data_IF_035978781075
#
_entry.id   IF_035978781075
#
_cell.length_a   1.000
_cell.length_b   1.000
_cell.length_c   1.000
_cell.angle_alpha   90.00
_cell.angle_beta   90.00
_cell.angle_gamma   90.00
#
_symmetry.space_group_name_H-M   'P 1'
#
loop_
_entity.id
_entity.type
_entity.pdbx_description
1 polymer ?
#
# COMPACT_ATOMS: atom_id res chain seq x y z
N UNK A 1 11.28 25.41 -15.90
CA UNK A 1 10.66 24.77 -14.15
C UNK A 1 12.10 23.86 -13.82
N UNK A 2 12.51 24.53 -12.63
CA UNK A 2 13.16 23.35 -11.98
C UNK A 2 12.65 22.60 -10.58
N UNK A 3 13.50 22.32 -10.41
CA UNK A 3 13.42 21.52 -9.03
C UNK A 3 14.16 21.95 -7.64
N UNK A 4 13.57 22.70 -6.96
CA UNK A 4 14.59 23.54 -5.70
C UNK A 4 14.49 22.29 -4.86
N UNK A 5 15.51 22.01 -4.46
CA UNK A 5 15.79 20.97 -2.88
C UNK A 5 15.76 22.18 -1.78
N UNK A 6 15.11 21.06 -0.85
CA UNK A 6 14.92 22.04 0.32
C UNK A 6 15.41 21.04 1.79
N UNK A 7 15.60 21.08 2.67
CA UNK A 7 16.64 20.43 3.80
C UNK A 7 15.73 20.85 5.17
N UNK A 8 15.50 19.52 5.53
CA UNK A 8 14.51 19.64 6.93
C UNK A 8 15.24 18.38 8.06
N UNK A 9 15.24 18.87 8.77
CA UNK A 9 15.57 18.18 10.36
C UNK A 9 14.63 18.54 11.46
N UNK A 10 14.58 17.98 12.70
CA UNK A 10 13.51 17.78 13.88
C UNK A 10 13.63 19.64 14.51
N UNK A 11 14.62 20.08 14.29
CA UNK A 11 14.52 21.49 14.63
C UNK A 11 15.84 22.53 13.51
N UNK A 12 15.57 23.38 13.53
CA UNK A 12 16.48 24.32 12.39
C UNK A 12 17.75 23.93 13.23
N UNK A 13 18.57 23.94 11.98
CA UNK A 13 20.23 24.42 12.15
C UNK A 13 20.97 25.30 11.29
N UNK A 14 22.00 26.02 11.40
CA UNK A 14 22.28 26.96 11.16
C UNK A 14 21.49 28.30 10.53
N UNK A 15 21.59 28.55 9.37
CA UNK A 15 20.44 29.85 9.10
C UNK A 15 18.98 29.36 8.94
N UNK A 16 18.61 27.77 9.20
CA UNK A 16 17.33 27.37 9.49
C UNK A 16 16.43 27.50 8.12
N UNK A 17 16.89 27.99 6.96
CA UNK A 17 16.23 27.98 5.77
C UNK A 17 16.11 26.88 5.08
N UNK A 18 16.76 25.73 4.94
CA UNK A 18 16.55 24.86 4.52
C UNK A 18 17.23 24.86 3.07
N UNK A 19 18.27 26.08 2.52
CA UNK A 19 19.16 26.28 1.31
C UNK A 19 20.25 25.10 1.26
N UNK A 20 20.76 24.64 2.17
CA UNK A 20 21.91 23.46 2.62
C UNK A 20 21.18 22.37 3.79
N UNK A 21 21.82 21.27 3.48
CA UNK A 21 22.22 20.40 4.29
C UNK A 21 23.08 21.06 5.76
N UNK A 22 23.53 21.91 5.82
CA UNK A 22 23.58 22.93 6.98
C UNK A 22 22.98 23.54 7.70
N UNK A 23 22.01 24.32 6.61
CA UNK A 23 21.29 25.30 6.60
C UNK A 23 19.80 24.79 7.04
N UNK A 24 19.94 23.71 7.57
CA UNK A 24 18.47 22.92 7.46
C UNK A 24 17.11 23.79 8.19
N UNK A 25 15.96 23.56 7.96
CA UNK A 25 15.03 23.85 8.08
C UNK A 25 14.04 23.16 9.07
N UNK A 26 13.77 23.58 10.27
CA UNK A 26 12.64 22.79 11.13
C UNK A 26 11.49 22.18 10.42
N UNK A 27 11.14 21.21 10.06
CA UNK A 27 10.22 20.73 9.34
C UNK A 27 8.46 21.07 9.84
N UNK A 28 8.71 20.66 11.26
CA UNK A 28 7.18 20.55 11.82
C UNK A 28 7.42 20.44 13.19
N UNK A 29 6.59 21.69 13.74
CA UNK A 29 6.59 22.02 15.29
C UNK A 29 4.99 22.15 15.85
N UNK A 30 4.47 20.56 16.45
CA UNK A 30 3.47 20.61 16.65
C UNK A 30 2.11 20.91 15.66
N UNK A 31 1.60 21.73 15.64
CA UNK A 31 0.51 21.80 14.55
C UNK A 31 1.49 23.47 13.29
N UNK A 32 2.26 23.65 13.55
CA UNK A 32 2.96 24.19 12.73
C UNK A 32 4.00 23.52 11.51
N UNK A 33 3.70 23.76 10.14
CA UNK A 33 4.67 23.49 9.29
C UNK A 33 5.23 24.31 9.19
N UNK A 34 6.57 23.85 8.15
CA UNK A 34 7.70 25.04 7.68
C UNK A 34 6.95 25.68 7.34
N UNK A 35 7.13 27.06 7.39
CA UNK A 35 6.84 28.06 6.07
C UNK A 35 7.95 28.04 4.94
N UNK A 36 9.22 27.56 4.63
CA UNK A 36 9.86 27.19 3.90
C UNK A 36 9.31 25.92 3.02
N UNK A 37 8.36 25.54 3.44
CA UNK A 37 7.39 24.01 2.59
C UNK A 37 6.22 25.43 2.29
N UNK A 38 5.44 25.91 3.23
CA UNK A 38 3.78 26.54 3.13
C UNK A 38 3.87 27.79 2.51
N UNK A 39 5.21 27.81 2.40
CA UNK A 39 5.38 29.61 1.41
C UNK A 39 6.00 29.39 0.66
N UNK A 40 6.37 28.19 -0.37
CA UNK A 40 7.01 28.11 -1.53
C UNK A 40 6.09 28.25 -2.54
N UNK A 41 5.99 29.18 -3.45
CA UNK A 41 5.68 29.75 -4.32
C UNK A 41 5.37 28.94 -5.51
N UNK A 42 4.75 28.09 -5.67
CA UNK A 42 4.17 26.85 -6.84
C UNK A 42 3.53 27.56 -8.15
N UNK A 43 3.16 29.31 -8.12
CA UNK A 43 2.75 29.46 -9.04
C UNK A 43 3.85 30.00 -10.12
N UNK A 44 5.11 30.16 -9.76
CA UNK A 44 6.09 30.67 -10.46
C UNK A 44 6.68 29.27 -11.28
N UNK A 45 6.14 28.17 -11.79
CA UNK A 45 6.41 26.59 -12.43
C UNK A 45 8.04 25.87 -11.84
N UNK A 46 7.80 26.10 -10.14
CA UNK A 46 8.78 25.35 -10.01
C UNK A 46 8.10 24.34 -9.04
N UNK A 47 8.72 22.81 -8.94
CA UNK A 47 8.70 21.82 -7.89
C UNK A 47 9.68 22.23 -6.91
N UNK A 48 9.31 21.67 -5.69
CA UNK A 48 9.81 21.31 -4.18
C UNK A 48 9.90 19.49 -3.89
N UNK A 49 11.59 19.46 -3.82
CA UNK A 49 12.09 18.64 -3.07
C UNK A 49 12.39 18.67 -1.92
N UNK A 50 11.38 18.14 -0.45
CA UNK A 50 11.85 18.34 0.43
C UNK A 50 12.41 17.02 0.91
N UNK A 51 13.97 17.34 1.43
CA UNK A 51 14.60 15.98 1.88
C UNK A 51 14.59 16.38 3.15
N UNK A 52 14.18 15.14 3.74
CA UNK A 52 13.80 14.89 5.75
C UNK A 52 15.32 13.84 6.00
N UNK A 53 15.27 14.89 7.60
CA UNK A 53 16.49 13.64 7.78
C UNK A 53 16.29 13.10 8.60
N UNK A 54 16.95 11.94 9.46
CA UNK A 54 16.60 10.77 10.63
C UNK A 54 16.33 12.05 11.56
N UNK A 55 15.36 11.30 12.37
CA UNK A 55 14.54 11.78 13.41
C UNK A 55 13.01 11.29 14.06
N UNK A 56 12.42 11.63 14.92
CA UNK A 56 11.32 11.57 15.13
C UNK A 56 10.82 13.12 15.59
N UNK A 57 9.54 13.22 13.86
CA UNK A 57 8.95 14.43 14.03
C UNK A 57 7.39 14.29 14.15
N UNK A 58 6.96 14.64 15.54
CA UNK A 58 5.76 14.76 16.41
C UNK A 58 4.65 15.78 15.03
N UNK A 59 3.95 15.85 14.89
CA UNK A 59 2.87 16.83 14.11
C UNK A 59 1.74 16.42 15.37
N UNK A 60 0.62 18.03 15.61
CA UNK A 60 -0.64 18.09 15.54
C UNK A 60 -1.21 18.24 15.05
N UNK A 61 -1.10 18.63 13.40
CA UNK A 61 -2.29 19.14 11.84
C UNK A 61 -1.96 18.33 10.93
N UNK A 62 -2.60 17.73 10.36
CA UNK A 62 -2.09 17.24 8.81
C UNK A 62 -1.92 18.27 7.70
N UNK A 63 -0.36 17.99 7.41
CA UNK A 63 -0.43 19.32 5.87
C UNK A 63 -1.27 18.84 4.91
N UNK A 64 -2.09 20.22 4.82
CA UNK A 64 -2.69 20.08 3.52
C UNK A 64 -2.70 20.94 2.43
N UNK A 65 -3.71 21.02 1.31
CA UNK A 65 -3.39 22.24 0.37
C UNK A 65 -3.83 23.66 0.72
N UNK A 66 -5.14 23.63 1.95
CA UNK A 66 -5.44 25.11 2.82
C UNK A 66 -4.02 25.52 3.81
N UNK A 67 -3.00 24.73 4.07
CA UNK A 67 -1.49 25.15 4.35
C UNK A 67 -0.76 26.12 3.94
N UNK A 68 -0.69 26.05 2.48
CA UNK A 68 -0.25 27.00 1.64
C UNK A 68 -0.72 27.68 0.97
N UNK A 69 0.06 28.83 1.22
CA UNK A 69 -0.19 30.05 0.65
C UNK A 69 -0.48 29.88 -1.35
N UNK A 70 0.52 29.41 -1.86
CA UNK A 70 0.06 28.86 -3.34
C UNK A 70 0.58 27.08 -3.59
N UNK A 71 -1.02 26.62 -3.52
CA UNK A 71 -0.67 25.11 -3.02
C UNK A 71 -0.09 24.67 -4.88
N UNK A 72 0.68 22.87 -4.64
CA UNK A 72 1.23 22.22 -5.94
C UNK A 72 -0.26 21.74 -6.33
N UNK A 73 0.54 21.92 -7.47
CA UNK A 73 -0.34 21.85 -9.11
C UNK A 73 0.27 19.88 -9.80
N UNK A 74 -0.11 20.26 -10.61
CA UNK A 74 -0.03 18.62 -11.58
C UNK A 74 1.25 18.91 -11.83
N UNK A 75 1.44 20.07 -12.56
CA UNK A 75 2.92 20.39 -13.35
C UNK A 75 4.21 20.95 -12.19
N UNK A 76 3.56 21.59 -10.99
CA UNK A 76 4.21 21.76 -10.13
C UNK A 76 4.12 21.45 -8.39
N UNK A 77 4.70 19.58 -8.33
CA UNK A 77 4.63 18.93 -7.53
C UNK A 77 5.60 19.45 -6.00
N UNK A 78 5.03 18.18 -5.26
CA UNK A 78 6.31 18.23 -3.43
C UNK A 78 6.54 17.35 -3.40
N UNK A 79 7.77 17.04 -3.49
CA UNK A 79 8.61 15.57 -3.45
C UNK A 79 9.16 15.33 -1.53
N UNK A 80 8.41 14.47 -1.36
CA UNK A 80 8.93 14.17 0.57
C UNK A 80 9.57 13.31 0.63
N UNK A 81 10.86 13.28 0.75
CA UNK A 81 12.03 11.92 0.55
C UNK A 81 12.57 12.08 1.62
N UNK A 82 12.51 10.56 2.45
CA UNK A 82 13.46 10.77 3.43
C UNK A 82 14.88 10.72 3.16
N UNK A 83 15.82 11.17 4.13
CA UNK A 83 16.88 11.72 3.72
C UNK A 83 17.68 10.61 4.76
N UNK A 84 19.50 10.49 4.35
CA UNK A 84 20.06 9.56 5.44
C UNK A 84 20.78 11.30 6.32
N UNK A 85 22.15 10.75 7.18
CA UNK A 85 22.82 11.91 7.67
C UNK A 85 23.50 12.79 7.24
N UNK A 86 23.40 12.88 5.84
CA UNK A 86 23.91 13.44 4.94
C UNK A 86 23.63 14.71 4.17
N UNK A 87 22.23 14.11 4.41
CA UNK A 87 21.00 15.04 3.64
C UNK A 87 20.72 14.61 1.89
N UNK A 88 21.41 12.76 1.71
CA UNK A 88 21.49 12.04 0.56
C UNK A 88 19.82 11.38 0.65
N UNK A 89 19.36 11.42 -0.39
CA UNK A 89 17.82 10.36 -0.57
C UNK A 89 18.64 8.81 -0.35
N UNK A 90 17.48 8.02 0.67
CA UNK A 90 17.85 6.64 1.67
C UNK A 90 17.30 6.49 -0.10
N UNK A 91 18.61 5.11 -0.09
CA UNK A 91 18.48 3.92 -1.36
C UNK A 91 17.42 3.03 -1.24
N UNK A 92 16.50 2.57 -1.95
CA UNK A 92 15.73 1.69 -2.32
C UNK A 92 16.30 0.06 -1.83
N UNK A 93 15.64 0.10 -1.02
CA UNK A 93 15.82 -2.02 -0.81
C UNK A 93 15.93 -2.76 -1.97
N UNK A 94 16.02 -3.91 -2.26
CA UNK A 94 15.75 -5.06 -3.09
C UNK A 94 14.39 -5.45 -2.34
N UNK A 95 13.81 -4.90 -1.19
CA UNK A 95 12.61 -5.77 -0.74
C UNK A 95 11.51 -6.32 -1.40
N UNK A 96 10.61 -7.11 -1.03
CA UNK A 96 9.68 -8.02 -1.81
C UNK A 96 8.52 -8.22 -0.77
N UNK A 97 7.43 -8.11 -0.90
CA UNK A 97 6.26 -7.88 0.00
C UNK A 97 5.85 -9.38 1.39
N UNK A 98 6.64 -10.92 0.39
CA UNK A 98 6.57 -11.91 1.16
C UNK A 98 7.98 -11.99 2.21
N UNK A 99 8.86 -11.60 2.00
CA UNK A 99 10.17 -11.32 3.26
C UNK A 99 9.21 -10.54 4.81
N UNK A 100 9.54 -10.88 5.66
CA UNK A 100 9.96 -10.08 7.12
C UNK A 100 10.49 -8.70 6.43
N UNK A 101 9.43 -7.69 7.23
CA UNK A 101 9.83 -5.89 6.28
C UNK A 101 11.56 -6.12 6.69
N UNK A 102 11.70 -5.34 5.64
CA UNK A 102 13.11 -4.48 6.02
C UNK A 102 12.90 -3.20 6.98
N UNK A 103 14.11 -3.23 7.84
CA UNK A 103 14.34 -2.45 8.46
C UNK A 103 14.14 -0.74 8.32
N UNK A 104 13.03 -0.63 8.60
CA UNK A 104 13.14 0.96 8.66
C UNK A 104 13.42 1.81 9.68
N UNK A 105 14.20 1.37 10.14
CA UNK A 105 15.15 2.14 11.18
C UNK A 105 15.56 3.21 11.04
N UNK A 106 16.24 3.68 9.52
CA UNK A 106 16.80 4.58 9.59
C UNK A 106 16.44 5.72 8.53
N UNK A 107 14.67 5.36 8.24
CA UNK A 107 13.65 6.54 8.10
C UNK A 107 13.68 7.67 8.67
N UNK A 108 12.94 9.02 8.35
CA UNK A 108 12.70 9.79 9.42
C UNK A 108 11.08 9.24 9.99
N UNK A 109 10.76 9.44 10.83
CA UNK A 109 9.78 8.51 11.61
C UNK A 109 8.89 10.09 12.05
N UNK A 110 7.36 9.53 11.21
CA UNK A 110 6.36 10.83 11.57
C UNK A 110 5.81 10.16 12.73
N UNK A 111 4.86 10.58 13.91
CA UNK A 111 4.20 10.24 14.84
C UNK A 111 3.13 11.35 14.89
N UNK A 112 2.06 10.91 15.19
CA UNK A 112 0.76 11.52 15.91
C UNK A 112 0.10 10.81 16.50
N UNK A 113 -0.62 11.22 17.77
CA UNK A 113 -1.76 11.03 18.47
C UNK A 113 -3.12 11.51 18.52
N UNK A 114 -2.85 12.75 18.05
CA UNK A 114 -3.74 13.37 17.79
C UNK A 114 -5.29 13.50 16.60
N UNK A 115 -5.53 12.17 16.37
CA UNK A 115 -7.13 12.17 15.47
C UNK A 115 -6.40 12.18 14.17
N UNK A 116 -5.42 12.92 13.90
CA UNK A 116 -5.32 13.54 12.49
C UNK A 116 -4.64 12.29 11.36
N UNK A 117 -4.32 12.95 9.69
CA UNK A 117 -3.23 12.60 9.34
C UNK A 117 -2.20 13.32 9.06
N UNK A 118 -1.34 12.63 8.33
CA UNK A 118 0.07 13.14 8.17
C UNK A 118 -0.21 14.00 6.68
N UNK A 119 -0.61 13.33 5.85
CA UNK A 119 -0.96 14.49 4.35
C UNK A 119 -2.40 14.04 3.62
N UNK A 120 -2.73 15.31 3.78
CA UNK A 120 -3.72 15.55 2.62
C UNK A 120 -3.52 16.70 1.75
N UNK A 121 -2.44 16.31 0.70
CA UNK A 121 -2.01 17.32 -0.36
C UNK A 121 -2.15 16.35 -1.70
N UNK A 122 -2.90 17.10 -2.43
CA UNK A 122 -3.08 16.37 -3.86
C UNK A 122 -2.18 16.06 -4.69
N UNK A 123 -1.08 16.90 -5.01
CA UNK A 123 -0.34 16.80 -5.74
C UNK A 123 1.32 16.54 -4.98
N UNK A 124 1.28 15.62 -4.34
CA UNK A 124 2.11 15.26 -3.39
C UNK A 124 2.76 13.65 -3.57
N UNK A 125 4.17 13.35 -3.78
CA UNK A 125 4.93 12.10 -4.13
C UNK A 125 5.67 11.98 -2.70
N UNK A 126 5.66 10.84 -1.87
CA UNK A 126 6.48 10.10 -0.55
C UNK A 126 7.09 8.98 -0.79
N UNK A 127 8.06 9.61 -0.71
CA UNK A 127 9.20 8.58 -0.44
C UNK A 127 10.06 7.92 0.79
N UNK A 128 10.66 6.92 1.30
CA UNK A 128 11.39 6.27 2.06
C UNK A 128 11.14 6.70 3.64
N UNK A 129 9.96 6.93 4.46
CA UNK A 129 9.54 7.09 5.30
C UNK A 129 8.82 6.65 6.39
N UNK A 130 9.03 6.59 7.52
CA UNK A 130 8.37 5.75 8.17
C UNK A 130 6.30 6.57 9.24
N UNK A 131 5.69 6.25 8.97
CA UNK A 131 4.89 7.10 10.24
C UNK A 131 4.04 5.98 10.70
N UNK A 132 3.88 5.86 12.19
CA UNK A 132 3.47 5.40 13.01
C UNK A 132 1.85 6.61 13.62
N UNK A 133 1.23 6.30 13.13
CA UNK A 133 -0.46 7.85 13.55
C UNK A 133 -1.36 6.94 14.31
N UNK A 134 -2.18 7.77 14.84
CA UNK A 134 -3.44 7.45 15.58
C UNK A 134 -4.50 8.53 14.29
N UNK A 135 -4.61 8.12 13.69
CA UNK A 135 -5.51 8.91 12.36
C UNK A 135 -7.00 8.43 12.55
N UNK A 136 -7.83 8.88 13.43
CA UNK A 136 -9.32 8.62 12.81
C UNK A 136 -9.66 8.51 11.34
N UNK A 137 -9.12 8.82 10.49
CA UNK A 137 -8.71 8.58 8.87
C UNK A 137 -7.75 7.92 8.05
N UNK A 138 -7.44 8.43 7.02
CA UNK A 138 -6.19 8.18 6.30
C UNK A 138 -5.09 8.73 6.89
N UNK A 139 -3.66 7.83 6.88
CA UNK A 139 -2.82 8.79 7.27
C UNK A 139 -2.12 9.50 6.10
N UNK A 140 -2.07 9.05 4.77
CA UNK A 140 -2.07 9.92 3.72
C UNK A 140 -2.83 9.85 2.35
N UNK A 141 -3.23 10.48 1.66
CA UNK A 141 -3.76 10.93 0.80
C UNK A 141 -3.49 11.94 -0.26
N UNK A 142 -2.22 10.88 -0.98
CA UNK A 142 -1.32 11.75 -2.27
C UNK A 142 -1.04 10.77 -3.29
N UNK A 143 -0.75 10.96 -4.17
CA UNK A 143 -0.72 10.06 -5.75
C UNK A 143 0.38 9.41 -6.11
N UNK A 144 1.51 9.36 -5.07
CA UNK A 144 2.59 8.53 -5.07
C UNK A 144 3.14 8.29 -3.90
N UNK A 145 3.20 7.01 -3.53
CA UNK A 145 4.00 6.59 -2.17
C UNK A 145 4.67 5.45 -2.34
N UNK A 146 6.13 5.77 -2.32
CA UNK A 146 7.24 4.57 -2.37
C UNK A 146 8.08 4.50 -1.18
N UNK A 147 8.26 3.00 -1.29
CA UNK A 147 8.90 2.52 0.28
C UNK A 147 8.56 3.30 1.50
N UNK A 148 7.83 3.06 1.38
CA UNK A 148 7.13 3.59 2.91
C UNK A 148 6.65 2.47 3.74
N UNK A 149 6.99 2.82 4.96
CA UNK A 149 6.34 2.26 6.05
C UNK A 149 5.39 2.66 7.16
N UNK A 150 3.83 2.59 7.07
CA UNK A 150 2.87 3.43 7.67
C UNK A 150 1.57 2.07 8.49
N UNK A 151 1.94 2.66 9.40
CA UNK A 151 1.19 2.19 10.65
C UNK A 151 0.34 3.32 11.00
N UNK A 152 -0.90 2.94 11.03
CA UNK A 152 -2.67 3.24 11.54
C UNK A 152 -2.62 2.31 12.90
N UNK A 153 -2.74 3.14 14.12
CA UNK A 153 -2.56 2.72 15.67
C UNK A 153 -4.03 3.25 15.99
N UNK A 154 -4.38 4.29 15.23
CA UNK A 154 -6.30 4.33 15.80
C UNK A 154 -7.02 3.29 16.00
N UNK A 155 -7.83 3.04 17.04
CA UNK A 155 -9.52 2.09 17.19
C UNK A 155 -10.16 3.49 16.73
N UNK A 156 -10.76 3.41 15.21
CA UNK A 156 -11.80 4.12 14.62
C UNK A 156 -12.13 3.77 13.26
N UNK A 157 -13.45 3.45 13.57
CA UNK A 157 -14.34 3.16 12.41
C UNK A 157 -14.27 3.43 11.33
N UNK A 158 -13.65 4.49 10.49
CA UNK A 158 -12.98 5.25 9.87
C UNK A 158 -11.73 4.83 9.13
N UNK A 159 -10.84 4.51 10.48
CA UNK A 159 -9.43 4.40 10.20
C UNK A 159 -9.05 3.59 9.30
N UNK A 160 -7.97 4.07 8.50
CA UNK A 160 -7.01 3.54 7.15
C UNK A 160 -5.65 3.61 6.70
N UNK A 161 -5.07 3.35 6.72
CA UNK A 161 -3.31 3.82 5.77
C UNK A 161 -3.86 4.75 5.09
N UNK A 162 -4.14 3.91 4.23
CA UNK A 162 -3.92 5.22 2.52
C UNK A 162 -5.68 5.56 2.02
N UNK A 163 -6.24 6.63 1.38
CA UNK A 163 -7.27 6.76 0.79
C UNK A 163 -6.99 6.97 -0.84
N UNK A 164 -7.11 6.66 -1.75
CA UNK A 164 -7.26 6.97 -3.17
C UNK A 164 -8.19 7.44 -3.70
N UNK A 165 -8.38 8.69 -4.14
CA UNK A 165 -9.10 9.51 -4.19
C UNK A 165 -9.66 10.63 -5.87
N UNK A 166 -8.35 10.05 -6.45
CA UNK A 166 -8.19 10.40 -7.66
C UNK A 166 -7.55 10.05 -8.64
N UNK A 167 -7.14 9.88 -9.89
CA UNK A 167 -6.55 9.00 -11.43
C UNK A 167 -5.14 9.27 -11.19
N UNK A 168 -5.05 8.17 -11.63
CA UNK A 168 -2.82 8.15 -11.75
C UNK A 168 -2.24 7.84 -10.55
N UNK A 169 -2.66 6.88 -9.51
CA UNK A 169 -1.89 6.62 -8.17
C UNK A 169 -0.95 5.24 -8.35
N UNK A 170 -0.24 5.70 -7.77
CA UNK A 170 0.97 4.26 -8.08
C UNK A 170 1.28 4.16 -6.22
N UNK A 171 1.08 2.88 -5.85
CA UNK A 171 1.58 2.34 -4.44
C UNK A 171 2.93 1.27 -5.05
N UNK A 172 4.29 1.23 -4.65
CA UNK A 172 5.27 0.38 -4.76
C UNK A 172 5.88 0.55 -3.72
N UNK A 173 6.37 -1.16 -3.17
CA UNK A 173 7.28 -1.17 -1.79
C UNK A 173 6.82 -0.81 -1.05
N UNK A 174 5.52 -0.27 -0.40
CA UNK A 174 5.04 -0.40 0.78
C UNK A 174 4.70 -1.43 1.97
N UNK A 175 5.01 -0.80 3.23
CA UNK A 175 4.23 -1.90 4.16
C UNK A 175 3.16 -0.80 5.07
N UNK A 176 1.97 -1.35 4.91
CA UNK A 176 0.81 -0.78 5.22
C UNK A 176 0.59 -1.49 6.11
N UNK A 177 0.17 -1.01 7.40
CA UNK A 177 -0.62 -2.06 8.83
C UNK A 177 -1.86 -1.23 9.64
N UNK A 178 -2.58 -1.39 9.80
CA UNK A 178 -3.80 -1.35 10.74
C UNK A 178 -3.73 -2.37 11.81
N UNK A 179 -3.03 -1.75 13.06
CA UNK A 179 -3.10 -2.38 14.84
C UNK A 179 -3.89 -1.78 15.46
N UNK A 180 -4.81 -0.75 15.15
CA UNK A 180 -6.42 -0.50 16.16
C UNK A 180 -6.99 -1.70 16.14
N UNK A 181 -7.94 -1.84 17.17
CA UNK A 181 -8.89 -2.84 17.31
C UNK A 181 -9.85 -2.91 16.74
N UNK A 182 -10.23 -1.52 16.07
CA UNK A 182 -11.54 -1.26 15.27
C UNK A 182 -10.58 -0.71 14.07
N UNK A 183 -10.86 -0.82 12.82
CA UNK A 183 -10.41 -0.01 11.52
C UNK A 183 -11.17 -0.38 10.31
N UNK A 184 -11.58 0.30 9.25
CA UNK A 184 -12.12 0.31 8.18
C UNK A 184 -11.88 -0.90 7.11
N UNK A 185 -10.52 -0.03 6.80
CA UNK A 185 -9.74 -0.71 5.57
C UNK A 185 -8.13 -0.40 5.90
N UNK A 186 -7.23 -1.10 4.97
CA UNK A 186 -5.56 -0.47 5.12
C UNK A 186 -5.96 0.50 3.76
N UNK A 187 -6.36 -0.19 2.73
CA UNK A 187 -6.67 0.77 1.30
C UNK A 187 -7.89 0.99 0.98
N UNK A 188 -8.59 2.19 0.60
CA UNK A 188 -9.56 2.31 -0.09
C UNK A 188 -9.33 3.44 -0.82
N UNK A 189 -9.61 2.94 -2.13
CA UNK A 189 -9.80 3.19 -3.48
C UNK A 189 -11.57 3.76 -3.85
N UNK A 190 -11.50 4.68 -3.71
CA UNK A 190 -12.72 6.10 -4.29
C UNK A 190 -13.03 6.61 -5.72
N UNK A 191 -14.27 6.58 -6.15
CA UNK A 191 -14.94 6.85 -7.05
C UNK A 191 -14.41 7.07 -8.35
N UNK A 192 -13.26 8.08 -8.32
CA UNK A 192 -12.45 8.29 -9.51
C UNK A 192 -11.06 7.83 -9.44
N UNK A 193 -10.79 6.87 -9.03
CA UNK A 193 -9.49 6.34 -8.80
C UNK A 193 -8.76 5.23 -9.73
N UNK A 194 -7.73 5.45 -10.53
CA UNK A 194 -7.15 4.18 -10.90
C UNK A 194 -6.16 3.77 -10.35
N UNK A 195 -5.62 2.58 -9.58
CA UNK A 195 -4.49 2.66 -8.34
C UNK A 195 -3.54 1.65 -9.37
N UNK A 196 -2.80 1.69 -8.82
CA UNK A 196 -1.63 0.61 -9.54
C UNK A 196 -0.44 0.19 -7.82
N UNK A 197 -1.02 -0.96 -7.61
CA UNK A 197 -0.45 -1.27 -5.98
C UNK A 197 0.71 -2.41 -6.06
N UNK A 198 1.50 -2.31 -6.12
CA UNK A 198 2.21 -3.54 -6.53
C UNK A 198 3.88 -3.60 -5.40
N UNK A 199 4.01 -4.63 -5.52
CA UNK A 199 4.96 -5.05 -4.14
C UNK A 199 4.65 -4.84 -2.71
N UNK A 200 3.12 -4.62 -2.34
CA UNK A 200 3.08 -3.96 -0.89
C UNK A 200 2.63 -4.89 -0.37
N UNK A 201 3.12 -4.71 1.46
CA UNK A 201 2.44 -5.63 2.30
C UNK A 201 1.17 -5.09 3.15
N UNK A 202 0.40 -5.56 3.41
CA UNK A 202 -1.10 -5.02 4.10
C UNK A 202 -1.24 -6.39 4.77
N UNK A 203 -1.18 -5.31 6.45
CA UNK A 203 -1.70 -6.55 7.33
C UNK A 203 -2.29 -5.80 8.73
N UNK A 204 -3.44 -6.34 8.86
CA UNK A 204 -4.50 -6.46 10.08
C UNK A 204 -3.71 -6.75 11.19
N UNK A 205 -4.81 -6.37 12.13
CA UNK A 205 -4.85 -6.39 13.12
C UNK A 205 -6.08 -8.07 13.23
N UNK A 206 -5.00 -8.58 13.21
CA UNK A 206 -6.07 -10.32 13.41
C UNK A 206 -7.23 -10.36 14.50
N UNK A 207 -7.02 -9.73 15.67
CA UNK A 207 -7.60 -9.65 17.04
C UNK A 207 -8.72 -7.88 16.80
N UNK A 208 -9.12 -7.38 15.67
CA UNK A 208 -10.05 -6.32 15.66
C UNK A 208 -11.00 -6.94 15.83
N UNK A 209 -12.21 -6.12 16.53
CA UNK A 209 -13.77 -6.61 16.40
C UNK A 209 -14.67 -6.06 15.79
N UNK A 210 -14.53 -4.88 15.39
CA UNK A 210 -15.12 -3.87 14.64
C UNK A 210 -14.80 -3.10 13.52
N UNK A 211 -15.74 -2.82 12.69
CA UNK A 211 -15.32 -1.75 11.31
C UNK A 211 -15.55 -2.98 10.21
N UNK A 212 -15.10 -2.05 9.09
CA UNK A 212 -14.98 -3.27 7.64
C UNK A 212 -13.37 -3.96 7.64
N UNK A 213 -12.58 -3.50 8.89
CA UNK A 213 -11.44 -4.03 8.87
C UNK A 213 -10.40 -5.53 7.31
N UNK A 214 -10.55 -4.51 6.47
CA UNK A 214 -10.06 -4.91 5.07
C UNK A 214 -8.75 -4.90 4.71
N UNK A 215 -8.25 -5.55 3.89
CA UNK A 215 -6.83 -5.14 3.13
C UNK A 215 -6.90 -3.91 2.38
N UNK A 216 -7.83 -4.49 1.79
CA UNK A 216 -7.92 -3.34 -0.03
C UNK A 216 -9.45 -3.20 -0.02
N UNK A 217 -10.25 -2.23 -0.07
CA UNK A 217 -11.28 -2.24 -0.54
C UNK A 217 -11.46 -1.51 -2.03
N UNK A 218 -11.96 -1.69 -3.45
CA UNK A 218 -12.51 -0.74 -4.36
C UNK A 218 -13.98 -0.39 -4.29
N UNK A 219 -14.43 0.73 -4.16
CA UNK A 219 -15.37 1.96 -4.54
C UNK A 219 -15.57 2.26 -5.32
N UNK A 220 -14.50 2.15 -6.39
CA UNK A 220 -14.83 3.02 -7.59
C UNK A 220 -15.29 2.43 -9.20
N UNK A 221 -15.74 3.65 -9.54
CA UNK A 221 -16.32 3.39 -10.69
C UNK A 221 -15.78 3.36 -12.00
N UNK A 222 -13.66 2.77 -11.67
CA UNK A 222 -13.25 2.72 -13.43
C UNK A 222 -12.91 1.92 -13.35
N UNK A 223 -12.82 1.60 -14.60
CA UNK A 223 -11.72 0.02 -15.54
C UNK A 223 -10.56 0.33 -15.06
N UNK A 224 -9.76 -0.70 -14.56
CA UNK A 224 -8.54 -0.94 -14.37
C UNK A 224 -7.40 -0.71 -13.18
N UNK A 225 -7.75 -1.63 -12.05
CA UNK A 225 -6.91 -1.32 -11.15
C UNK A 225 -6.22 -2.65 -11.25
N UNK A 226 -4.92 -2.50 -10.74
CA UNK A 226 -3.64 -3.15 -10.89
C UNK A 226 -3.63 -3.47 -9.31
N UNK A 227 -3.21 -5.22 -9.05
CA UNK A 227 -3.00 -5.28 -7.84
C UNK A 227 -1.59 -6.83 -8.17
N UNK A 228 -0.68 -6.10 -7.56
CA UNK A 228 0.36 -7.40 -7.98
C UNK A 228 1.57 -7.32 -6.68
N UNK A 229 2.20 -7.95 -6.56
CA UNK A 229 3.16 -9.25 -5.80
C UNK A 229 2.56 -8.57 -4.66
N UNK A 230 1.24 -8.48 -4.25
CA UNK A 230 0.91 -8.14 -2.94
C UNK A 230 1.21 -9.36 -1.84
N UNK A 231 1.00 -8.72 -0.76
CA UNK A 231 0.91 -9.71 0.75
C UNK A 231 -0.25 -9.32 1.47
N UNK A 232 -1.03 -10.21 1.56
CA UNK A 232 -2.33 -9.34 2.36
C UNK A 232 -2.61 -10.43 3.31
N UNK A 233 -1.97 -10.11 4.99
CA UNK A 233 -2.33 -11.25 6.09
C UNK A 233 -3.60 -10.16 7.26
N UNK A 234 -3.69 -11.03 7.94
CA UNK A 234 -4.49 -11.10 9.57
C UNK A 234 -5.45 -10.04 9.16
N UNK A 235 -5.86 -9.84 8.16
CA UNK A 235 -7.44 -8.89 8.02
C UNK A 235 -8.87 -9.67 8.70
N UNK A 236 -8.96 -9.40 9.95
CA UNK A 236 -10.41 -9.59 10.30
C UNK A 236 -11.65 -9.84 8.98
N UNK A 237 -11.71 -8.72 7.88
CA UNK A 237 -12.66 -9.17 7.13
C UNK A 237 -12.03 -9.46 6.23
N UNK A 238 -12.06 -9.22 4.57
CA UNK A 238 -12.08 -9.90 3.47
C UNK A 238 -10.58 -8.74 3.10
N UNK A 239 -9.73 -9.96 2.26
CA UNK A 239 -8.27 -9.60 2.12
C UNK A 239 -8.37 -8.06 0.94
N UNK A 240 -9.19 -8.43 0.03
CA UNK A 240 -9.60 -7.70 -1.54
C UNK A 240 -11.03 -7.63 -1.22
N UNK A 241 -11.67 -6.44 -1.54
CA UNK A 241 -12.91 -6.38 -1.39
C UNK A 241 -13.47 -5.66 -2.27
N UNK A 242 -14.28 -5.84 -3.53
CA UNK A 242 -15.18 -5.24 -4.62
C UNK A 242 -16.54 -4.94 -4.37
N UNK A 243 -16.64 -3.36 -4.28
CA UNK A 243 -18.03 -3.08 -3.44
C UNK A 243 -18.95 -3.06 -4.35
N UNK A 244 -20.38 -3.18 -4.30
CA UNK A 244 -21.47 -3.41 -5.29
C UNK A 244 -21.36 -1.97 -5.62
N UNK A 245 -21.80 -1.19 -6.94
CA UNK A 245 -22.30 -0.06 -7.23
C UNK A 245 -21.08 0.02 -8.00
N UNK A 246 -20.25 -0.57 -7.99
CA UNK A 246 -19.05 -0.50 -9.24
C UNK A 246 -18.77 -0.81 -10.82
N UNK A 247 -20.20 -0.16 -11.90
CA UNK A 247 -20.37 -1.02 -12.91
C UNK A 247 -19.40 -1.55 -14.19
N UNK A 248 -18.65 -0.81 -13.69
CA UNK A 248 -17.00 -0.91 -14.96
C UNK A 248 -15.84 -1.39 -14.57
N UNK A 249 -15.66 -2.67 -13.90
CA UNK A 249 -14.59 -2.72 -13.40
C UNK A 249 -13.42 -4.21 -14.52
N UNK A 250 -12.33 -4.06 -14.36
CA UNK A 250 -11.01 -4.40 -14.87
C UNK A 250 -10.19 -4.27 -13.48
N UNK A 251 -10.08 -5.61 -13.14
CA UNK A 251 -8.73 -5.82 -11.79
C UNK A 251 -8.02 -6.95 -12.45
N UNK A 252 -6.94 -6.83 -12.34
CA UNK A 252 -5.72 -7.72 -12.32
C UNK A 252 -5.26 -8.11 -10.63
N UNK A 253 -5.96 -9.35 -10.42
CA UNK A 253 -4.89 -9.73 -8.93
C UNK A 253 -3.98 -10.83 -9.30
N UNK A 254 -2.34 -10.06 -10.25
CA UNK A 254 -1.64 -11.33 -10.09
C UNK A 254 -0.12 -11.08 -9.41
N UNK A 255 -0.22 -13.21 -9.13
CA UNK A 255 1.42 -12.92 -8.15
C UNK A 255 0.97 -12.70 -6.80
N UNK A 256 -0.58 -12.52 -6.26
CA UNK A 256 -0.61 -11.80 -4.62
C UNK A 256 -0.82 -12.99 -3.94
N UNK A 257 0.05 -13.06 -2.66
CA UNK A 257 -0.20 -14.18 -1.58
C UNK A 257 -1.00 -13.60 -0.63
N UNK A 258 -2.56 -13.98 -0.30
CA UNK A 258 -3.35 -13.51 0.78
C UNK A 258 -3.94 -14.93 1.43
N UNK A 259 -3.29 -14.62 2.83
CA UNK A 259 -3.08 -15.59 3.75
C UNK A 259 -3.54 -15.19 4.99
N UNK A 260 -4.36 -15.84 5.60
CA UNK A 260 -4.88 -16.02 6.85
C UNK A 260 -5.51 -15.27 7.30
N UNK A 261 -6.31 -14.13 6.47
CA UNK A 261 -7.51 -13.55 6.81
C UNK A 261 -8.64 -13.91 7.92
N UNK A 262 -8.87 -13.54 8.61
CA UNK A 262 -10.47 -13.66 9.43
C UNK A 262 -11.42 -13.30 9.03
N UNK A 263 -11.58 -12.91 7.56
CA UNK A 263 -12.57 -13.21 6.65
C UNK A 263 -12.56 -13.79 5.21
N UNK A 264 -12.80 -13.34 4.24
CA UNK A 264 -12.33 -13.57 2.81
C UNK A 264 -11.28 -13.77 2.28
N UNK A 265 -10.73 -14.34 1.25
CA UNK A 265 -9.47 -14.05 0.47
C UNK A 265 -9.75 -12.77 -0.58
N UNK A 266 -10.78 -12.75 -1.36
CA UNK A 266 -11.01 -11.90 -2.35
C UNK A 266 -12.65 -12.17 -2.46
N UNK A 267 -13.38 -11.14 -2.42
CA UNK A 267 -14.65 -10.51 -2.77
C UNK A 267 -15.47 -9.73 -3.21
N UNK A 268 -16.07 -10.26 -4.10
CA UNK A 268 -16.94 -9.43 -4.75
C UNK A 268 -18.38 -9.32 -4.36
N UNK A 269 -19.59 -8.19 -4.35
CA UNK A 269 -20.20 -7.99 -3.70
C UNK A 269 -21.41 -8.79 -4.78
N UNK A 270 -22.46 -8.51 -4.57
CA UNK A 270 -23.77 -9.19 -5.40
C UNK A 270 -24.48 -8.05 -6.34
N UNK A 271 -24.18 -7.15 -5.95
CA UNK A 271 -24.46 -6.48 -6.92
C UNK A 271 -23.73 -5.05 -7.82
N UNK A 272 -22.66 -5.53 -7.43
CA UNK A 272 -21.39 -5.37 -8.55
C UNK A 272 -22.06 -5.39 -10.01
N UNK A 273 -23.00 -4.42 -10.89
CA UNK A 273 -23.53 -4.30 -11.97
C UNK A 273 -22.21 -4.38 -13.00
N UNK A 274 -21.85 -5.50 -13.66
CA UNK A 274 -21.04 -5.67 -14.51
C UNK A 274 -21.02 -5.44 -15.73
N UNK A 275 -21.56 -4.37 -16.05
CA UNK A 275 -22.53 -3.89 -17.37
C UNK A 275 -21.80 -3.91 -18.88
N UNK A 276 -21.21 -4.60 -19.17
CA UNK A 276 -20.38 -4.56 -20.54
C UNK A 276 -18.58 -4.58 -20.72
N UNK A 277 -18.01 -5.59 -19.29
CA UNK A 277 -17.02 -5.71 -18.96
C UNK A 277 -15.94 -6.32 -19.38
N UNK A 278 -14.72 -6.73 -19.36
CA UNK A 278 -13.53 -6.94 -19.36
C UNK A 278 -13.37 -8.02 -17.96
N UNK A 279 -13.17 -8.96 -18.08
CA UNK A 279 -12.96 -10.02 -16.99
C UNK A 279 -11.79 -10.31 -15.79
N UNK A 280 -12.58 -9.89 -14.44
CA UNK A 280 -11.67 -9.99 -13.34
C UNK A 280 -10.57 -11.36 -13.58
N UNK A 281 -9.20 -10.71 -13.77
CA UNK A 281 -8.54 -12.13 -13.51
C UNK A 281 -7.51 -11.78 -12.54
N UNK A 282 -7.99 -13.21 -12.24
CA UNK A 282 -6.72 -13.74 -10.96
C UNK A 282 -5.81 -14.66 -11.04
N UNK A 283 -4.54 -14.21 -11.31
CA UNK A 283 -3.62 -15.20 -11.57
C UNK A 283 -2.32 -15.89 -10.86
N UNK A 284 -1.98 -16.74 -10.74
CA UNK A 284 -0.92 -16.81 -10.02
C UNK A 284 -0.74 -16.49 -8.53
N UNK A 285 -2.06 -16.31 -7.96
CA UNK A 285 -2.13 -16.37 -6.56
C UNK A 285 -2.22 -17.43 -5.36
N UNK A 286 -1.31 -16.87 -4.56
CA UNK A 286 -1.52 -17.82 -3.14
C UNK A 286 -2.80 -17.44 -2.24
N UNK A 287 -3.74 -18.17 -1.98
CA UNK A 287 -5.22 -17.63 -1.91
C UNK A 287 -4.98 -18.96 -0.25
N UNK A 288 -4.84 -18.58 0.98
CA UNK A 288 -4.44 -20.11 2.20
C UNK A 288 -5.32 -19.73 3.05
N UNK A 289 -5.66 -20.36 4.06
CA UNK A 289 -5.51 -19.76 5.39
C UNK A 289 -6.93 -18.88 5.73
N UNK A 290 -7.75 -18.48 4.77
CA UNK A 290 -8.66 -17.47 4.74
C UNK A 290 -9.84 -18.43 5.82
N UNK A 291 -10.35 -17.87 6.50
CA UNK A 291 -11.51 -18.27 7.86
C UNK A 291 -12.71 -18.82 7.31
N UNK A 292 -12.96 -17.94 5.64
CA UNK A 292 -14.09 -18.46 4.95
C UNK A 292 -13.67 -19.00 3.79
N UNK A 293 -14.07 -18.37 2.82
CA UNK A 293 -14.01 -18.88 1.27
C UNK A 293 -12.37 -17.43 0.51
N UNK A 294 -11.15 -18.88 0.17
CA UNK A 294 -10.25 -18.26 -0.77
C UNK A 294 -11.59 -17.23 -1.82
N UNK A 295 -12.07 -17.14 -2.65
CA UNK A 295 -12.68 -16.08 -3.91
C UNK A 295 -14.15 -16.77 -3.90
N UNK A 296 -14.97 -15.56 -2.95
CA UNK A 296 -16.02 -15.55 -3.62
C UNK A 296 -17.10 -14.18 -4.13
N UNK A 297 -17.57 -14.47 -5.37
CA UNK A 297 -18.28 -13.77 -6.42
C UNK A 297 -19.44 -13.25 -6.13
N UNK A 298 -20.32 -12.49 -5.87
CA UNK A 298 -22.03 -12.35 -6.01
C UNK A 298 -22.49 -12.87 -7.29
N UNK A 299 -23.64 -12.85 -7.33
CA UNK A 299 -24.63 -13.41 -8.02
C UNK A 299 -24.83 -12.42 -9.86
N UNK A 300 -24.27 -11.74 -9.59
CA UNK A 300 -24.20 -10.87 -10.97
C UNK A 300 -23.20 -10.85 -11.49
N UNK A 301 -22.17 -11.55 -11.68
CA UNK A 301 -20.65 -11.61 -11.86
C UNK A 301 -20.68 -12.27 -13.36
N UNK A 302 -20.54 -11.49 -14.52
CA UNK A 302 -20.56 -12.22 -15.69
C UNK A 302 -19.12 -12.64 -16.17
N UNK A 303 -17.78 -12.55 -15.71
CA UNK A 303 -16.55 -12.96 -15.96
C UNK A 303 -15.99 -13.11 -15.45
N UNK A 304 -15.17 -14.16 -14.35
CA UNK A 304 -14.37 -14.27 -13.53
C UNK A 304 -12.90 -15.46 -14.06
N UNK A 305 -11.56 -14.79 -14.21
CA UNK A 305 -11.04 -16.68 -14.49
C UNK A 305 -10.18 -16.53 -13.68
N UNK A 306 -10.33 -17.57 -12.91
CA UNK A 306 -9.15 -18.18 -11.92
C UNK A 306 -8.37 -18.89 -12.81
N UNK A 307 -6.62 -18.62 -12.77
CA UNK A 307 -5.90 -19.27 -13.49
C UNK A 307 -4.89 -19.18 -12.66
N UNK A 308 -4.00 -20.14 -12.76
CA UNK A 308 -2.62 -21.00 -12.04
C UNK A 308 -2.58 -20.47 -10.69
N UNK A 309 -3.69 -20.09 -9.76
CA UNK A 309 -3.48 -19.96 -8.56
C UNK A 309 -3.77 -21.42 -7.49
N UNK A 310 -2.86 -20.82 -6.61
CA UNK A 310 -3.02 -21.95 -5.90
C UNK A 310 -3.94 -21.68 -4.17
N UNK A 311 -4.71 -22.78 -4.16
CA UNK A 311 -5.92 -22.61 -3.07
C UNK A 311 -5.46 -23.34 -2.46
N UNK A 312 -6.04 -23.61 -0.87
CA UNK A 312 -5.76 -24.74 0.31
C UNK A 312 -6.16 -23.92 1.41
N UNK A 313 -6.83 -24.76 2.34
CA UNK A 313 -6.97 -24.39 3.74
C UNK A 313 -7.61 -23.15 3.83
N UNK A 314 -8.60 -22.77 2.75
CA UNK A 314 -10.06 -22.30 3.01
C UNK A 314 -10.76 -22.10 3.93
N UNK A 315 -11.34 -21.88 4.98
CA UNK A 315 -12.48 -22.70 6.09
C UNK A 315 -13.22 -23.25 5.51
N UNK A 316 -14.31 -22.74 4.47
CA UNK A 316 -15.71 -22.68 4.66
C UNK A 316 -15.08 -23.80 2.75
N UNK A 317 -14.49 -22.93 1.65
CA UNK A 317 -14.48 -23.01 0.72
C UNK A 317 -12.79 -22.73 -0.22
N UNK A 318 -12.49 -23.36 -1.19
CA UNK A 318 -11.58 -22.44 -1.76
C UNK A 318 -12.38 -21.43 -3.09
N UNK A 319 -13.49 -21.50 -3.21
CA UNK A 319 -14.44 -20.85 -4.10
C UNK A 319 -15.50 -21.36 -3.79
N UNK A 320 -16.54 -19.75 -4.48
CA UNK A 320 -18.36 -19.90 -4.31
C UNK A 320 -18.81 -19.30 -5.33
N UNK A 321 -19.77 -19.56 -5.52
CA UNK A 321 -20.78 -18.68 -6.83
C UNK A 321 -19.88 -18.75 -8.34
N UNK A 322 -19.44 -19.67 -8.86
CA UNK A 322 -18.57 -19.29 -10.13
C UNK A 322 -19.38 -19.18 -11.49
N UNK A 323 -20.68 -18.97 -11.40
CA UNK A 323 -21.94 -19.06 -12.32
C UNK A 323 -21.44 -18.79 -13.56
N UNK A 324 -20.60 -17.99 -13.87
CA UNK A 324 -19.59 -18.34 -15.26
C UNK A 324 -18.07 -18.16 -15.46
N UNK A 325 -17.43 -18.72 -14.92
CA UNK A 325 -16.02 -18.81 -14.85
C UNK A 325 -15.83 -20.03 -15.92
N UNK A 326 -14.98 -19.15 -17.10
CA UNK A 326 -14.85 -19.91 -18.51
C UNK A 326 -13.47 -20.79 -18.15
N UNK A 327 -12.66 -20.55 -17.04
CA UNK A 327 -11.52 -21.33 -17.34
C UNK A 327 -11.01 -21.38 -15.58
N UNK A 328 -10.64 -22.63 -14.93
CA UNK A 328 -10.30 -23.09 -14.00
C UNK A 328 -8.79 -23.86 -14.01
N UNK A 329 -8.06 -23.14 -13.72
CA UNK A 329 -6.47 -24.30 -14.07
C UNK A 329 -5.93 -23.82 -12.78
N UNK A 330 -5.94 -24.28 -11.35
CA UNK A 330 -5.88 -23.87 -10.37
C UNK A 330 -5.19 -24.94 -9.28
N UNK A 331 -4.43 -25.29 -8.80
CA UNK A 331 -3.96 -25.86 -7.42
C UNK A 331 -4.82 -26.11 -6.18
N UNK A 332 -5.04 -27.15 -6.00
CA UNK A 332 -6.13 -27.44 -4.94
C UNK A 332 -6.06 -28.41 -3.79
N UNK A 333 -4.39 -29.11 -3.93
CA UNK A 333 -4.25 -30.14 -3.06
C UNK A 333 -4.43 -29.79 -1.86
N UNK A 334 -4.34 -30.95 -1.15
CA UNK A 334 -3.98 -30.32 0.31
C UNK A 334 -2.16 -30.17 0.31
N UNK A 335 -1.90 -29.18 1.33
CA UNK A 335 -0.87 -28.71 1.71
C UNK A 335 -0.71 -28.02 3.12
N UNK A 336 0.47 -27.75 3.31
CA UNK A 336 1.02 -27.16 4.97
C UNK A 336 1.95 -25.73 4.82
N UNK A 337 1.93 -24.62 5.24
CA UNK A 337 2.99 -23.95 5.36
C UNK A 337 4.21 -24.18 5.65
N UNK A 338 4.67 -25.17 5.70
CA UNK A 338 6.10 -25.91 6.34
C UNK A 338 6.78 -26.26 5.26
N UNK A 339 5.83 -26.69 4.59
CA UNK A 339 5.72 -27.54 2.74
C UNK A 339 5.95 -26.81 1.97
N UNK A 340 5.64 -25.15 1.81
CA UNK A 340 5.48 -24.36 0.47
C UNK A 340 5.88 -23.43 1.12
N UNK A 341 6.15 -22.92 2.02
CA UNK A 341 6.91 -21.57 2.71
C UNK A 341 8.32 -21.45 3.14
N UNK A 342 9.17 -20.67 2.84
CA UNK A 342 10.16 -20.40 3.59
C UNK A 342 10.34 -20.04 5.16
N UNK A 343 9.57 -19.69 5.71
CA UNK A 343 9.26 -19.33 7.02
C UNK A 343 7.82 -18.45 7.39
N UNK A 344 7.01 -19.27 7.67
CA UNK A 344 5.71 -18.16 7.39
C UNK A 344 5.14 -17.85 8.74
N UNK A 345 5.84 -18.53 9.94
CA UNK A 345 5.71 -18.49 11.34
C UNK A 345 6.40 -16.71 11.67
N UNK A 346 7.08 -16.02 11.08
CA UNK A 346 8.54 -14.65 11.29
C UNK A 346 7.75 -14.20 9.92
N UNK A 347 6.94 -14.43 9.00
CA UNK A 347 6.04 -13.85 8.24
C UNK A 347 7.16 -13.38 6.91
N UNK A 348 7.75 -14.79 6.53
CA UNK A 348 8.44 -15.16 5.24
C UNK A 348 7.40 -15.86 4.54
N UNK A 349 6.70 -15.44 3.25
CA UNK A 349 6.14 -16.13 2.78
C UNK A 349 6.41 -16.75 1.24
N UNK A 350 7.42 -16.19 0.83
CA UNK A 350 8.21 -16.62 -0.18
C UNK A 350 7.96 -18.19 -0.31
N UNK A 351 7.60 -18.68 -1.58
CA UNK A 351 7.96 -20.14 -1.81
C UNK A 351 9.22 -21.03 -1.99
N UNK A 352 9.57 -22.00 -0.88
CA UNK A 352 10.83 -22.42 -0.70
C UNK A 352 10.77 -23.50 -1.74
N UNK A 353 12.15 -23.21 -1.92
CA UNK A 353 13.23 -23.91 -2.87
C UNK A 353 12.76 -25.78 -2.51
N UNK A 354 12.55 -26.35 -3.63
CA UNK A 354 11.74 -27.63 -3.05
C UNK A 354 10.31 -28.15 -2.92
N UNK A 355 9.37 -26.77 -3.06
CA UNK A 355 8.29 -26.94 -3.18
C UNK A 355 7.55 -27.10 -4.48
N UNK A 356 6.47 -27.91 -4.49
CA UNK A 356 5.90 -28.42 -5.62
C UNK A 356 5.53 -27.21 -6.63
N UNK A 357 5.61 -26.11 -6.24
CA UNK A 357 5.05 -24.69 -6.05
C UNK A 357 5.93 -24.14 -7.22
N UNK A 358 7.39 -24.16 -6.31
CA UNK A 358 8.39 -23.17 -6.53
C UNK A 358 8.92 -23.28 -8.09
N UNK A 359 8.97 -21.89 -8.62
CA UNK A 359 9.72 -21.77 -10.05
C UNK A 359 8.07 -21.63 -10.71
N UNK A 360 7.06 -21.20 -10.16
CA UNK A 360 5.74 -21.65 -11.03
C UNK A 360 5.27 -20.26 -10.81
N UNK A 361 5.65 -18.99 -10.43
CA UNK A 361 5.02 -17.74 -10.82
C UNK A 361 3.78 -18.12 -9.93
N UNK A 362 3.75 -18.49 -8.09
CA UNK A 362 3.03 -18.63 -7.55
C UNK A 362 2.95 -17.43 -6.52
N UNK A 363 1.98 -16.73 -5.75
CA UNK A 363 2.44 -15.68 -4.42
C UNK A 363 3.14 -14.81 -5.22
N UNK A 364 3.56 -13.43 -4.42
CA UNK A 364 3.93 -12.84 -4.78
C UNK A 364 5.71 -12.71 -4.80
N UNK A 365 6.47 -13.48 -5.28
CA UNK A 365 7.61 -14.10 -5.37
C UNK A 365 7.85 -15.17 -4.36
N UNK A 366 8.96 -15.92 -4.84
CA UNK A 366 9.97 -17.43 -5.09
C UNK A 366 11.17 -16.65 -3.94
N UNK A 367 11.51 -18.17 -2.74
CA UNK A 367 12.80 -17.90 -2.94
C UNK A 367 13.82 -17.83 -3.97
N UNK A 368 14.96 -17.11 -3.27
CA UNK A 368 16.07 -17.08 -4.36
C UNK A 368 16.96 -18.50 -4.26
N UNK A 369 17.15 -18.85 -6.06
CA UNK A 369 17.85 -20.21 -5.99
C UNK A 369 19.13 -19.55 -5.27
N UNK A 370 19.71 -20.80 -4.07
CA UNK A 370 21.33 -21.23 -3.87
C UNK A 370 22.04 -20.54 -4.45
N UNK A 371 22.20 -19.33 -5.15
CA UNK A 371 23.60 -18.76 -5.85
C UNK A 371 23.35 -17.68 -6.41
N UNK A 372 22.68 -16.91 -6.19
CA UNK A 372 22.27 -15.66 -7.06
C UNK A 372 21.19 -14.88 -6.56
N UNK A 373 21.55 -13.94 -5.86
CA UNK A 373 20.92 -12.27 -6.10
C UNK A 373 21.15 -11.57 -6.59
N UNK A 374 20.51 -11.66 -8.06
CA UNK A 374 20.85 -10.27 -9.44
C UNK A 374 19.61 -9.83 -8.86
N UNK A 375 19.94 -8.06 -8.56
CA UNK A 375 18.99 -7.24 -8.15
C UNK A 375 18.19 -7.27 -9.49
N UNK A 376 16.51 -6.93 -9.98
CA UNK A 376 16.50 -6.76 -11.51
C UNK A 376 16.42 -6.00 -11.53
N UNK A 377 17.86 -5.72 -12.15
CA UNK A 377 18.47 -4.33 -13.72
C UNK A 377 17.09 -4.58 -14.54
N UNK A 378 16.38 -3.52 -14.26
CA UNK A 378 15.49 -2.90 -15.00
C UNK A 378 15.80 -1.51 -14.80
N UNK A 379 17.08 -0.67 -15.52
CA UNK A 379 16.64 0.50 -15.82
C UNK A 379 15.52 1.42 -16.35
N UNK A 380 14.73 1.93 -15.47
CA UNK A 380 13.75 2.42 -15.83
C UNK A 380 12.87 3.84 -14.51
N UNK A 381 14.06 4.10 -13.83
CA UNK A 381 13.66 4.62 -12.79
C UNK A 381 14.54 6.31 -12.90
N UNK A 382 14.54 6.81 -13.93
CA UNK A 382 15.04 7.95 -14.24
C UNK A 382 14.79 8.30 -15.22
N UNK A 383 13.47 9.25 -15.32
CA UNK A 383 12.77 9.98 -15.89
C UNK A 383 11.89 10.57 -15.33
#
# INVERSE_FOLDING_TARGET
>A
MAVVTRWFSTTSAGAGDGTSWADRAQLVSGATWSSVITGFNFSLGDSLECRIGPGTYAYTATLTNASFTTPPTRSNRIYIIGSDSWGMPIQPSGWISLVPIYPSTNYPLFTSSSGVGLFGVTWLEVAFIKAIVSSNGSIIGAPVVMFCDLENTASHASARCFSITRLGMHFVNNKLKCSGSIYDRIIDIQDSGYANIINCRLEGNASASSGGRHGLTANSWQPANNYKNLTIVNNPGTAIHINAGSPSWYGEGLTNSILSNNGRGYYVDPNASIAGSIPITLSGNMITGNATYGVELGTNNDEVWLLNNRFRNNGTADYNSLLNVPFTSNYTAAGTDADEFVDALNGDYRIKLGSAYWGKGIGAGDEPSSGSFILPSNSAWVA
#
